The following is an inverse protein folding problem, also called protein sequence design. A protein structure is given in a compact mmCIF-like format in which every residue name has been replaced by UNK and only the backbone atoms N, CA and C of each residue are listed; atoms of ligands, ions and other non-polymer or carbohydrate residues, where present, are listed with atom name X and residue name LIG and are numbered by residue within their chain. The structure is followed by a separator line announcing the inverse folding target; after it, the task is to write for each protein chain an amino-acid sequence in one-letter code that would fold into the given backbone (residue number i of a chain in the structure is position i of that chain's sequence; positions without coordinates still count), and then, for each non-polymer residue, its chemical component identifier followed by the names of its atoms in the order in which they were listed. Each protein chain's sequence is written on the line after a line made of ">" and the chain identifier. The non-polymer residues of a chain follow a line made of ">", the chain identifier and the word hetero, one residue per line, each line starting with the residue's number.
data_IF_396689013456
#
_entry.id   IF_396689013456
#
_cell.length_a   1.000
_cell.length_b   1.000
_cell.length_c   1.000
_cell.angle_alpha   90.00
_cell.angle_beta   90.00
_cell.angle_gamma   90.00
#
_symmetry.space_group_name_H-M   'P 1'
#
loop_
_entity.id
_entity.type
_entity.pdbx_description
1 polymer ?
#
# COMPACT_ATOMS: atom_id res chain seq x y z
N UNK A 1 35.31 5.00 47.67
CA UNK A 1 34.63 5.52 46.39
C UNK A 1 33.77 4.84 45.65
N UNK A 2 32.71 5.63 45.47
CA UNK A 2 31.36 5.00 44.76
C UNK A 2 31.25 4.88 43.36
N UNK A 3 31.14 2.98 42.77
CA UNK A 3 30.57 3.15 41.33
C UNK A 3 29.17 3.35 41.07
N UNK A 4 28.66 4.53 40.80
CA UNK A 4 27.35 4.12 40.36
C UNK A 4 26.48 5.38 39.10
N UNK A 5 27.61 4.95 38.08
CA UNK A 5 27.15 5.77 36.32
C UNK A 5 26.85 4.46 35.45
N UNK A 6 27.28 2.93 35.53
CA UNK A 6 26.92 2.00 34.99
C UNK A 6 25.19 1.51 34.65
N UNK A 7 24.55 1.76 35.90
CA UNK A 7 23.25 1.32 35.54
C UNK A 7 22.38 1.86 34.66
N UNK A 8 22.56 3.24 33.92
CA UNK A 8 21.77 4.53 33.57
C UNK A 8 22.08 4.09 31.79
N UNK A 9 23.25 3.66 31.59
CA UNK A 9 23.86 3.30 30.05
C UNK A 9 23.26 1.74 30.02
N UNK A 10 22.79 0.70 31.19
CA UNK A 10 22.57 -0.27 29.89
C UNK A 10 21.21 -0.44 30.03
N UNK A 11 20.15 0.16 30.93
CA UNK A 11 18.90 0.65 30.71
C UNK A 11 18.02 1.41 29.55
N UNK A 12 19.17 2.32 29.23
CA UNK A 12 18.97 3.08 27.99
C UNK A 12 19.45 2.09 26.26
N UNK A 13 20.12 0.99 26.58
CA UNK A 13 20.70 0.57 25.42
C UNK A 13 19.58 -0.81 25.71
N UNK A 14 19.09 -1.31 26.41
CA UNK A 14 17.73 -2.32 26.41
C UNK A 14 16.62 -1.82 26.09
N UNK A 15 16.38 -0.03 26.50
CA UNK A 15 14.96 0.94 26.02
C UNK A 15 14.81 0.59 24.12
N UNK A 16 16.62 1.15 23.77
CA UNK A 16 16.60 1.38 22.35
C UNK A 16 16.62 0.18 21.28
N UNK A 17 16.92 -0.97 21.89
CA UNK A 17 16.91 -2.21 21.02
C UNK A 17 15.67 -2.83 21.38
N UNK A 18 14.74 -2.78 22.16
CA UNK A 18 12.81 -2.92 22.02
C UNK A 18 12.53 -2.15 21.09
N UNK A 19 12.44 -0.89 20.59
CA UNK A 19 11.69 -0.24 20.01
C UNK A 19 12.15 -0.61 18.62
N UNK A 20 13.51 -0.98 18.50
CA UNK A 20 13.92 -1.89 16.98
C UNK A 20 13.44 -3.12 16.77
N UNK A 21 13.21 -3.49 17.49
CA UNK A 21 12.43 -5.02 17.31
C UNK A 21 10.66 -4.84 17.33
N UNK A 22 10.42 -4.04 17.43
CA UNK A 22 8.93 -4.20 17.46
C UNK A 22 8.27 -3.16 16.18
N UNK A 23 9.08 -2.42 15.29
CA UNK A 23 8.81 -1.78 14.29
C UNK A 23 9.18 -2.53 13.14
N UNK A 24 9.45 -4.08 12.93
CA UNK A 24 10.12 -4.64 11.51
C UNK A 24 8.48 -5.37 11.24
N UNK A 25 7.13 -5.62 12.48
CA UNK A 25 6.40 -7.01 12.10
C UNK A 25 5.14 -5.87 11.68
N UNK A 26 5.13 -4.54 11.86
CA UNK A 26 3.44 -3.48 11.29
C UNK A 26 3.66 -4.00 9.81
N UNK A 27 4.55 -4.48 8.76
CA UNK A 27 3.78 -3.37 7.38
C UNK A 27 3.25 -4.68 6.95
N UNK A 28 3.58 -5.98 7.04
CA UNK A 28 2.96 -7.36 6.91
C UNK A 28 1.08 -7.27 7.35
N UNK A 29 0.81 -7.05 8.21
CA UNK A 29 -0.75 -6.93 8.57
C UNK A 29 -1.67 -5.85 8.26
N UNK A 30 -0.88 -4.66 7.77
CA UNK A 30 -1.74 -3.94 6.90
C UNK A 30 -1.44 -4.58 5.17
N UNK A 31 -0.83 -4.98 4.78
CA UNK A 31 -0.83 -5.23 3.67
C UNK A 31 -1.72 -6.59 3.19
N UNK A 32 -2.54 -7.30 3.98
CA UNK A 32 -2.89 -8.66 3.99
C UNK A 32 -4.21 -7.70 4.00
N UNK A 33 -4.46 -6.73 5.13
CA UNK A 33 -5.92 -6.39 5.19
C UNK A 33 -6.11 -4.98 3.70
N UNK A 34 -5.26 -4.55 3.64
CA UNK A 34 -5.91 -4.38 2.00
C UNK A 34 -5.96 -5.02 1.20
N UNK A 35 -5.77 -6.21 0.70
CA UNK A 35 -5.85 -7.33 0.18
C UNK A 35 -7.27 -7.71 -0.02
N UNK A 36 -8.21 -7.77 1.04
CA UNK A 36 -9.41 -8.53 1.62
C UNK A 36 -10.43 -7.09 1.38
N UNK A 37 -9.96 -6.06 1.42
CA UNK A 37 -11.24 -4.54 1.32
C UNK A 37 -10.73 -3.86 0.15
N UNK A 38 -9.56 -4.45 -0.62
CA UNK A 38 -9.84 -3.52 -1.70
C UNK A 38 -10.71 -3.12 -2.68
N UNK A 39 -10.88 -1.95 -2.40
CA UNK A 39 -12.20 -1.56 -3.79
C UNK A 39 -11.47 -2.10 -4.96
N UNK A 40 -12.38 -3.08 -5.85
CA UNK A 40 -12.10 -3.46 -7.18
C UNK A 40 -12.39 -2.73 -7.82
N UNK A 41 -11.66 -2.75 -9.31
CA UNK A 41 -11.76 -1.39 -10.56
C UNK A 41 -12.89 -2.46 -11.18
N UNK A 42 -13.70 -1.03 -11.39
CA UNK A 42 -15.07 -0.81 -12.34
C UNK A 42 -14.41 -0.82 -13.51
N UNK A 43 -14.56 -1.66 -14.30
CA UNK A 43 -14.44 -1.70 -16.06
C UNK A 43 -15.55 -0.84 -17.09
N UNK A 44 -15.62 0.19 -17.61
CA UNK A 44 -16.97 0.96 -18.10
C UNK A 44 -16.16 0.64 -19.51
N UNK A 45 -17.27 -0.04 -20.99
CA UNK A 45 -16.88 -0.39 -22.07
C UNK A 45 -17.18 0.71 -22.55
N UNK A 46 -17.50 1.91 -22.32
CA UNK A 46 -18.11 2.79 -23.19
C UNK A 46 -17.05 4.19 -22.48
N UNK A 47 -16.77 5.23 -23.33
CA UNK A 47 -16.84 6.61 -22.76
C UNK A 47 -17.50 7.27 -22.14
N UNK A 48 -18.73 7.18 -22.64
CA UNK A 48 -20.28 8.17 -22.17
C UNK A 48 -20.49 7.27 -20.71
N UNK A 49 -20.44 5.74 -20.53
CA UNK A 49 -20.52 5.11 -19.09
C UNK A 49 -19.78 5.56 -18.09
N UNK A 50 -18.13 5.54 -18.63
CA UNK A 50 -17.50 5.96 -17.72
C UNK A 50 -16.66 7.10 -17.12
N UNK A 51 -17.22 8.20 -18.06
CA UNK A 51 -17.15 9.12 -17.99
C UNK A 51 -19.09 9.67 -16.98
N UNK A 52 -19.55 9.32 -16.89
CA UNK A 52 -20.77 9.58 -15.63
C UNK A 52 -20.52 8.95 -14.66
N UNK A 53 -19.83 8.11 -14.52
CA UNK A 53 -19.71 7.17 -13.25
C UNK A 53 -18.86 8.24 -12.66
N UNK A 54 -17.45 8.38 -13.43
CA UNK A 54 -16.46 9.85 -12.57
C UNK A 54 -17.28 10.99 -12.67
N UNK A 55 -18.32 11.77 -13.07
CA UNK A 55 -18.82 12.64 -12.70
C UNK A 55 -19.82 12.40 -11.20
N UNK A 56 -20.52 11.14 -10.96
CA UNK A 56 -21.61 10.76 -10.44
C UNK A 56 -21.06 10.62 -9.29
N UNK A 57 -19.52 10.16 -8.43
CA UNK A 57 -18.94 9.91 -8.00
C UNK A 57 -18.28 11.39 -7.61
N UNK A 58 -17.98 11.73 -8.34
CA UNK A 58 -16.49 12.70 -8.43
C UNK A 58 -14.97 12.32 -7.88
N UNK A 59 -14.82 11.08 -8.68
CA UNK A 59 -13.47 10.82 -8.83
C UNK A 59 -12.76 10.73 -10.02
N UNK A 60 -11.43 10.82 -10.25
CA UNK A 60 -10.94 10.95 -11.01
C UNK A 60 -11.14 9.52 -12.48
N UNK A 61 -10.62 9.41 -13.63
CA UNK A 61 -10.94 8.36 -14.50
C UNK A 61 -9.91 7.67 -14.94
N UNK A 62 -9.60 6.52 -15.05
CA UNK A 62 -8.17 6.01 -15.50
C UNK A 62 -8.72 5.48 -17.50
N UNK A 63 -8.32 5.85 -18.04
CA UNK A 63 -8.73 6.27 -19.46
C UNK A 63 -7.47 4.89 -19.84
N UNK A 64 -8.08 3.54 -20.57
CA UNK A 64 -7.03 2.87 -21.06
C UNK A 64 -7.65 2.29 -22.44
N UNK A 65 -6.50 2.55 -23.64
CA UNK A 65 -6.53 2.60 -24.95
C UNK A 65 -5.74 1.52 -25.21
N UNK A 66 -6.08 0.14 -25.35
CA UNK A 66 -5.36 -0.85 -25.55
C UNK A 66 -5.62 -2.05 -26.73
N UNK A 67 -5.19 -2.56 -27.39
CA UNK A 67 -5.41 -3.06 -28.42
C UNK A 67 -5.37 -4.80 -27.97
N UNK A 68 -5.95 -5.99 -28.63
CA UNK A 68 -6.03 -7.23 -27.50
C UNK A 68 -5.01 -7.54 -27.92
N UNK A 69 -4.30 -7.19 -28.93
CA UNK A 69 -3.14 -7.67 -29.31
C UNK A 69 -2.39 -6.52 -30.47
N UNK A 70 -0.93 -6.50 -30.36
CA UNK A 70 -0.01 -5.93 -31.73
C UNK A 70 0.84 -6.35 -31.80
N UNK A 71 0.84 -6.80 -33.26
CA UNK A 71 1.88 -8.00 -33.97
C UNK A 71 2.10 -8.97 -33.27
N UNK A 72 3.38 -9.34 -32.87
CA UNK A 72 3.38 -10.97 -31.35
C UNK A 72 3.32 -10.11 -30.16
N UNK A 73 3.06 -9.48 -29.81
CA UNK A 73 2.93 -8.69 -28.56
C UNK A 73 1.27 -9.09 -27.85
N UNK A 74 0.88 -9.88 -27.14
CA UNK A 74 -0.10 -10.03 -26.86
C UNK A 74 -0.49 -8.86 -25.49
N UNK A 75 -1.85 -8.47 -26.01
CA UNK A 75 -2.28 -6.74 -24.87
C UNK A 75 -3.20 -7.79 -23.96
N UNK A 76 -4.29 -6.49 -23.80
CA UNK A 76 -4.79 -6.03 -22.61
C UNK A 76 -6.82 -6.69 -23.74
N UNK A 77 -7.21 -7.03 -22.22
CA UNK A 77 -8.59 -7.61 -22.81
C UNK A 77 -9.64 -7.39 -21.80
#
# INVERSE_FOLDING_TARGET
>A
MKPTTQRGRLARYLLLTAVFLSAGNADDVRTLQAAAGAPKIAWFGTWQGGLAEARRTRRPILLVSAAPQCHSVPGIW
#
